data_IF_305431689303
#
_entry.id   IF_305431689303
#
_cell.length_a   1.000
_cell.length_b   1.000
_cell.length_c   1.000
_cell.angle_alpha   90.00
_cell.angle_beta   90.00
_cell.angle_gamma   90.00
#
_symmetry.space_group_name_H-M   'P 1'
#
loop_
_entity.id
_entity.type
_entity.pdbx_description
1 polymer ?
#
# COMPACT_ATOMS: atom_id res chain seq x y z
N UNK A 1 6.05 -17.71 55.39
CA UNK A 1 5.61 -16.49 54.87
C UNK A 1 5.07 -16.66 53.65
N UNK A 2 3.40 -16.82 53.42
CA UNK A 2 2.83 -16.89 51.99
C UNK A 2 1.92 -15.85 51.89
N UNK A 3 2.62 -15.05 51.01
CA UNK A 3 1.67 -13.68 50.42
C UNK A 3 0.90 -14.39 49.59
N UNK A 4 -0.79 -14.23 49.71
CA UNK A 4 -1.62 -14.60 48.71
C UNK A 4 -1.80 -13.39 47.85
N UNK A 5 -1.73 -13.89 46.26
CA UNK A 5 -1.92 -13.14 45.22
C UNK A 5 -3.27 -13.43 44.84
N UNK A 6 -4.05 -12.16 45.31
CA UNK A 6 -5.66 -12.66 44.39
C UNK A 6 -5.39 -11.07 43.45
N UNK A 7 -6.56 -11.06 42.45
CA UNK A 7 -6.23 -10.61 41.20
C UNK A 7 -7.96 -9.93 41.28
N UNK A 8 -7.38 -8.39 41.29
CA UNK A 8 -9.33 -7.90 40.74
C UNK A 8 -9.48 -7.36 39.77
N UNK A 9 -10.55 -8.01 39.39
CA UNK A 9 -11.39 -8.23 38.49
C UNK A 9 -12.03 -6.80 38.46
N UNK A 10 -12.02 -6.09 37.37
CA UNK A 10 -12.69 -4.66 37.00
C UNK A 10 -13.73 -5.55 36.04
N UNK A 11 -15.29 -4.79 36.89
CA UNK A 11 -16.61 -5.11 36.15
C UNK A 11 -16.81 -4.33 34.76
N UNK A 12 -16.83 -5.24 33.77
CA UNK A 12 -17.47 -4.41 32.39
C UNK A 12 -18.51 -3.76 32.50
N UNK A 13 -19.22 -2.66 32.20
CA UNK A 13 -20.70 -2.11 31.93
C UNK A 13 -21.09 -2.55 30.65
N UNK A 14 -22.05 -3.63 31.03
CA UNK A 14 -22.64 -3.83 30.10
C UNK A 14 -23.68 -2.87 29.84
N UNK A 15 -24.34 -1.95 28.85
CA UNK A 15 -24.61 -1.04 28.10
C UNK A 15 -26.58 -1.82 27.72
N UNK A 16 -27.61 -2.03 28.69
CA UNK A 16 -28.45 -2.26 28.03
C UNK A 16 -29.41 -0.83 27.27
N UNK A 17 -29.64 -1.80 25.92
CA UNK A 17 -30.77 -0.57 24.92
C UNK A 17 -32.09 -1.12 25.13
N UNK A 18 -32.51 -0.67 25.69
CA UNK A 18 -34.00 -0.59 25.69
C UNK A 18 -34.86 -0.93 24.29
N UNK A 19 -35.87 -2.12 24.17
CA UNK A 19 -36.57 -1.98 22.78
C UNK A 19 -38.02 -1.96 23.37
N UNK A 20 -38.33 -0.70 22.78
CA UNK A 20 -39.84 0.06 22.87
C UNK A 20 -40.08 0.92 21.96
N UNK A 21 -40.73 0.71 20.71
CA UNK A 21 -41.39 1.23 19.85
C UNK A 21 -42.12 0.57 18.67
N UNK A 22 -42.85 -0.38 18.93
CA UNK A 22 -44.16 -0.90 18.14
C UNK A 22 -44.88 0.11 17.86
N UNK A 23 -45.19 0.51 16.12
CA UNK A 23 -46.65 0.87 16.06
C UNK A 23 -46.76 0.73 14.52
N UNK A 24 -47.66 -0.12 14.02
CA UNK A 24 -47.92 -0.05 12.48
C UNK A 24 -48.49 0.42 12.44
N UNK A 25 -48.76 1.57 11.09
CA UNK A 25 -49.60 1.94 10.40
C UNK A 25 -49.79 1.16 8.79
N UNK A 26 -50.86 0.60 8.64
CA UNK A 26 -50.64 -0.29 7.19
C UNK A 26 -50.68 0.96 6.22
N UNK A 27 -49.64 0.61 5.20
CA UNK A 27 -50.13 1.25 3.40
C UNK A 27 -50.69 0.40 2.87
N UNK A 28 -51.46 0.78 2.31
CA UNK A 28 -52.12 0.38 1.05
C UNK A 28 -51.52 -0.32 -0.17
N UNK A 29 -51.64 -1.07 -0.65
CA UNK A 29 -51.01 -1.50 -1.63
C UNK A 29 -51.99 -1.62 -3.36
N UNK A 30 -50.85 0.12 -3.50
CA UNK A 30 -51.29 0.33 -5.17
C UNK A 30 -50.39 -0.30 -5.88
N UNK A 31 -51.07 -0.66 -6.94
CA UNK A 31 -50.20 -1.45 -8.40
C UNK A 31 -49.15 -0.76 -9.00
N UNK A 32 -47.71 -1.28 -8.95
CA UNK A 32 -46.74 -0.34 -9.85
C UNK A 32 -47.13 0.12 -11.13
N UNK A 33 -47.44 1.37 -11.61
CA UNK A 33 -47.05 1.70 -13.08
C UNK A 33 -46.08 1.45 -13.69
N UNK A 34 -45.69 1.65 -14.75
CA UNK A 34 -44.25 1.46 -15.43
C UNK A 34 -43.42 2.34 -15.19
N UNK A 35 -42.27 2.51 -14.84
CA UNK A 35 -40.77 3.17 -14.71
C UNK A 35 -40.24 4.01 -15.72
N UNK A 36 -40.41 5.54 -15.52
CA UNK A 36 -39.55 6.01 -16.62
C UNK A 36 -38.21 5.65 -16.69
N UNK A 37 -37.78 5.50 -17.63
CA UNK A 37 -36.33 5.00 -18.06
C UNK A 37 -35.31 5.95 -17.04
N UNK A 38 -34.35 5.42 -16.44
CA UNK A 38 -33.15 5.87 -16.05
C UNK A 38 -32.62 6.22 -16.53
N UNK A 39 -31.80 7.82 -17.05
CA UNK A 39 -30.97 8.03 -17.65
C UNK A 39 -29.45 8.17 -16.61
N UNK A 40 -29.26 6.76 -16.90
CA UNK A 40 -27.49 6.55 -16.00
C UNK A 40 -26.86 8.09 -15.67
N UNK A 41 -27.40 8.52 -14.57
CA UNK A 41 -26.29 9.83 -14.19
C UNK A 41 -24.88 9.71 -14.09
N UNK A 42 -24.28 9.86 -14.30
CA UNK A 42 -22.66 9.27 -14.32
C UNK A 42 -22.30 10.50 -13.00
N UNK A 43 -22.67 10.48 -11.87
CA UNK A 43 -21.55 11.37 -10.77
C UNK A 43 -20.14 10.54 -10.60
N UNK A 44 -19.24 11.14 -11.64
CA UNK A 44 -18.09 11.33 -11.89
C UNK A 44 -17.62 12.22 -10.47
N UNK A 45 -17.54 11.94 -9.12
CA UNK A 45 -17.03 12.39 -8.06
C UNK A 45 -15.62 13.04 -8.58
N UNK A 46 -15.67 14.15 -8.61
CA UNK A 46 -14.14 14.70 -9.30
C UNK A 46 -13.50 14.23 -7.57
N UNK A 47 -12.07 13.91 -7.84
CA UNK A 47 -11.41 13.11 -7.37
C UNK A 47 -11.10 13.52 -6.13
N UNK A 48 -11.43 12.54 -4.76
CA UNK A 48 -10.90 12.31 -3.36
C UNK A 48 -9.48 12.04 -3.61
N UNK A 49 -8.27 12.99 -3.25
CA UNK A 49 -6.90 12.53 -3.54
C UNK A 49 -7.04 11.31 -2.55
N UNK A 50 -7.14 10.42 -3.26
CA UNK A 50 -7.09 9.28 -2.06
C UNK A 50 -5.65 8.90 -1.91
N UNK A 51 -5.67 8.05 -0.88
CA UNK A 51 -4.06 7.81 -0.38
C UNK A 51 -3.41 7.27 -1.24
N UNK A 52 -2.12 8.27 -1.29
CA UNK A 52 -1.40 8.16 -2.50
C UNK A 52 0.13 7.53 -1.92
N UNK A 53 0.22 6.19 -1.97
CA UNK A 53 1.21 5.63 -1.12
C UNK A 53 2.64 6.50 -1.41
N UNK A 54 3.34 6.36 -0.84
CA UNK A 54 4.79 7.20 -0.47
C UNK A 54 5.89 6.25 -1.13
N UNK A 55 6.61 7.14 -1.81
CA UNK A 55 7.76 6.38 -2.57
C UNK A 55 9.09 5.96 -1.42
N UNK A 56 9.89 5.05 -2.03
CA UNK A 56 11.01 4.97 -0.73
C UNK A 56 11.77 6.13 -0.04
N UNK A 57 12.08 7.45 -1.30
CA UNK A 57 12.36 8.41 -0.86
C UNK A 57 11.74 9.30 -0.47
N UNK A 58 10.47 9.50 -0.69
CA UNK A 58 9.40 10.55 0.84
C UNK A 58 9.82 10.20 1.97
N UNK A 59 10.20 8.28 2.19
CA UNK A 59 9.97 7.30 3.42
C UNK A 59 11.39 7.97 3.93
N UNK A 60 12.52 8.06 3.27
CA UNK A 60 13.86 8.70 4.03
C UNK A 60 13.79 10.14 4.29
N UNK A 61 12.83 10.84 3.53
CA UNK A 61 12.87 12.29 4.44
C UNK A 61 12.08 12.54 6.01
N UNK A 62 11.06 11.93 5.74
CA UNK A 62 10.36 11.40 6.90
C UNK A 62 10.81 11.25 7.86
N UNK A 63 11.74 10.31 7.67
CA UNK A 63 12.99 9.49 8.63
C UNK A 63 13.82 10.65 9.22
N UNK A 64 14.27 10.93 8.14
CA UNK A 64 15.72 11.95 8.53
C UNK A 64 14.73 13.29 8.84
N UNK A 65 13.57 13.79 8.53
CA UNK A 65 13.43 14.57 9.46
C UNK A 65 12.83 14.15 10.91
N UNK A 66 12.43 13.44 10.87
CA UNK A 66 12.43 12.63 12.57
C UNK A 66 13.54 12.33 13.54
N UNK A 67 14.53 12.07 12.60
CA UNK A 67 16.30 11.87 13.45
C UNK A 67 16.51 12.92 14.27
N UNK A 68 16.39 14.34 12.82
CA UNK A 68 16.86 15.57 13.42
C UNK A 68 15.92 16.41 14.23
N UNK A 69 14.63 15.56 14.82
CA UNK A 69 13.68 16.46 15.72
C UNK A 69 13.19 15.15 16.87
N UNK A 70 13.87 14.94 17.41
CA UNK A 70 13.31 13.55 18.60
C UNK A 70 12.39 13.97 19.24
N UNK A 71 12.35 15.32 19.78
CA UNK A 71 11.25 15.79 20.84
C UNK A 71 10.20 16.16 20.22
N UNK A 72 10.22 15.58 19.11
CA UNK A 72 8.62 15.83 17.84
C UNK A 72 8.09 14.72 18.32
N UNK A 73 6.44 15.02 18.61
CA UNK A 73 5.58 14.25 18.71
C UNK A 73 4.96 13.43 17.16
N UNK A 74 5.10 12.35 17.08
CA UNK A 74 4.39 11.61 15.53
C UNK A 74 3.40 12.53 14.90
N UNK A 75 2.14 12.73 15.58
CA UNK A 75 1.28 13.39 15.02
C UNK A 75 1.79 14.54 14.60
N UNK A 76 2.47 15.57 15.00
CA UNK A 76 3.59 16.82 14.88
C UNK A 76 3.92 17.02 13.58
N UNK A 77 5.14 15.40 13.33
CA UNK A 77 5.78 15.06 11.94
C UNK A 77 4.60 15.38 10.94
N UNK A 78 3.56 14.03 11.20
CA UNK A 78 2.17 14.14 10.07
C UNK A 78 1.92 15.37 9.58
N UNK A 79 1.28 16.35 10.94
CA UNK A 79 0.75 17.77 10.49
C UNK A 79 1.98 18.34 9.49
N UNK A 80 2.96 18.27 9.64
CA UNK A 80 4.01 19.22 9.20
C UNK A 80 3.98 18.64 7.34
N UNK A 81 4.36 17.41 6.82
CA UNK A 81 4.07 16.71 6.18
C UNK A 81 3.05 16.83 5.11
N UNK A 82 1.52 16.91 5.95
CA UNK A 82 0.59 17.39 5.50
C UNK A 82 0.25 18.86 4.63
N UNK A 83 1.08 19.83 5.81
CA UNK A 83 1.15 21.15 5.57
C UNK A 83 2.05 21.95 4.77
N UNK A 84 3.36 20.83 4.36
CA UNK A 84 4.53 21.09 3.15
C UNK A 84 4.12 21.85 2.02
N UNK A 85 4.93 22.42 1.32
CA UNK A 85 4.59 23.38 0.36
C UNK A 85 5.20 22.17 -0.79
N UNK A 86 4.92 22.84 -2.19
CA UNK A 86 5.61 21.75 -3.30
C UNK A 86 7.18 22.00 -3.26
N UNK A 87 7.49 23.22 -3.22
CA UNK A 87 8.76 23.15 -3.48
C UNK A 87 9.77 22.35 -2.65
N UNK A 88 9.35 21.66 -1.31
CA UNK A 88 9.90 20.98 -0.60
C UNK A 88 9.89 19.55 -1.07
N UNK A 89 9.18 18.95 -1.93
CA UNK A 89 8.45 17.89 -2.48
C UNK A 89 7.23 17.55 -1.98
N UNK A 90 6.02 18.24 -1.74
CA UNK A 90 4.82 18.28 -1.73
C UNK A 90 4.48 17.99 -0.36
N UNK A 91 2.85 17.56 -0.57
CA UNK A 91 2.12 17.13 0.59
C UNK A 91 2.40 15.76 0.78
N UNK A 92 2.86 15.11 2.02
CA UNK A 92 2.80 13.53 1.58
C UNK A 92 1.50 13.24 3.17
N UNK A 93 0.51 12.26 3.02
CA UNK A 93 -0.15 11.99 3.74
C UNK A 93 0.21 10.77 3.86
N UNK A 94 0.09 10.25 5.38
CA UNK A 94 0.54 9.15 6.01
C UNK A 94 -0.15 8.72 7.36
N UNK A 95 -0.30 7.32 7.65
CA UNK A 95 -0.92 7.32 8.82
C UNK A 95 0.10 7.44 10.29
N UNK A 96 0.16 7.66 11.54
CA UNK A 96 1.12 7.21 12.44
C UNK A 96 1.33 5.81 12.51
N UNK A 97 0.67 4.57 12.19
CA UNK A 97 1.12 3.57 12.68
C UNK A 97 1.44 3.64 11.36
N UNK A 98 1.94 3.71 10.04
CA UNK A 98 2.97 3.62 8.97
C UNK A 98 4.27 4.06 9.32
N UNK A 99 4.60 5.58 10.22
CA UNK A 99 5.40 6.14 10.76
C UNK A 99 6.15 5.03 11.39
N UNK A 100 5.25 4.65 12.53
CA UNK A 100 6.42 3.80 13.58
C UNK A 100 6.61 2.91 13.17
N UNK A 101 6.03 1.82 12.27
CA UNK A 101 6.36 0.50 11.16
C UNK A 101 7.62 1.15 10.36
N UNK A 102 7.90 2.38 9.86
CA UNK A 102 9.19 2.51 9.33
C UNK A 102 10.49 3.67 10.01
N UNK A 103 10.28 3.80 11.58
CA UNK A 103 11.08 4.26 12.56
C UNK A 103 11.76 2.61 13.36
N UNK A 104 11.28 1.58 12.52
CA UNK A 104 11.51 0.73 12.86
C UNK A 104 12.87 0.27 12.57
N UNK A 105 13.94 0.17 13.72
CA UNK A 105 15.68 0.19 13.05
C UNK A 105 15.63 -1.09 12.15
N UNK A 106 14.94 -2.38 11.87
CA UNK A 106 15.02 -2.98 10.88
C UNK A 106 14.91 -3.00 9.20
N UNK A 107 13.24 -1.81 9.68
CA UNK A 107 12.53 -1.33 8.06
C UNK A 107 13.76 0.15 7.81
N UNK A 108 14.12 0.56 8.42
CA UNK A 108 15.03 2.03 8.60
C UNK A 108 16.19 1.50 7.79
N UNK A 109 17.04 0.22 8.13
CA UNK A 109 18.49 -0.39 7.09
C UNK A 109 18.01 -0.97 6.12
N UNK A 110 16.80 -1.22 5.88
CA UNK A 110 16.31 -2.07 4.75
C UNK A 110 16.07 -0.77 3.82
N UNK A 111 15.26 -0.18 4.19
CA UNK A 111 15.03 1.58 2.80
C UNK A 111 16.53 2.32 2.22
N UNK A 112 17.63 2.23 3.65
CA UNK A 112 18.70 2.49 3.13
C UNK A 112 19.52 1.62 2.17
N UNK A 113 19.99 0.55 2.39
CA UNK A 113 20.28 -0.97 1.75
C UNK A 113 19.59 -0.73 0.26
N UNK A 114 18.16 -0.11 0.33
CA UNK A 114 17.44 -0.61 -0.97
C UNK A 114 17.84 0.57 -2.16
N UNK A 115 17.84 2.08 -1.24
CA UNK A 115 18.59 3.19 -1.79
C UNK A 115 19.50 3.07 -2.41
N UNK A 116 20.80 2.25 -1.96
CA UNK A 116 22.48 1.94 -2.39
C UNK A 116 22.45 0.97 -3.66
N UNK A 117 21.30 0.41 -3.63
CA UNK A 117 21.48 -0.87 -4.59
C UNK A 117 20.88 -0.42 -5.99
N UNK A 118 19.83 0.43 -6.22
CA UNK A 118 19.59 1.08 -7.90
C UNK A 118 19.07 2.30 -7.95
N UNK A 119 19.90 3.01 -8.64
CA UNK A 119 18.85 4.14 -8.68
C UNK A 119 17.75 4.69 -8.86
N UNK A 120 16.92 3.95 -9.85
CA UNK A 120 15.71 3.92 -9.46
C UNK A 120 14.57 3.10 -8.40
N UNK A 121 15.84 2.86 -7.07
CA UNK A 121 14.92 2.25 -5.65
C UNK A 121 14.28 3.40 -5.04
N UNK A 122 14.90 5.05 -5.44
CA UNK A 122 14.54 5.46 -4.83
C UNK A 122 12.29 6.37 -4.94
N UNK A 123 12.44 5.97 -6.39
CA UNK A 123 11.13 6.51 -6.85
C UNK A 123 10.25 5.03 -6.73
N UNK A 124 10.45 4.17 -6.51
CA UNK A 124 9.67 2.85 -6.15
C UNK A 124 8.55 2.94 -4.58
N UNK A 125 7.35 2.92 -5.03
CA UNK A 125 6.77 2.84 -3.76
C UNK A 125 6.75 1.49 -3.11
N UNK A 126 7.31 0.32 -3.24
CA UNK A 126 7.29 -1.17 -2.61
C UNK A 126 8.59 -1.29 -3.26
N UNK A 127 9.20 -2.37 -2.05
CA UNK A 127 10.40 -3.23 -2.07
C UNK A 127 9.26 -4.11 -3.53
N UNK A 128 10.32 -4.12 -4.77
CA UNK A 128 10.03 -5.53 -5.33
C UNK A 128 11.08 -6.34 -5.38
N UNK A 129 10.79 -7.63 -4.47
CA UNK A 129 11.56 -8.50 -4.82
C UNK A 129 11.54 -9.38 -6.08
N UNK A 130 12.31 -9.41 -6.99
CA UNK A 130 12.41 -10.24 -8.08
C UNK A 130 13.19 -11.43 -7.80
N UNK A 131 13.09 -12.83 -7.78
CA UNK A 131 12.94 -14.33 -7.17
C UNK A 131 14.01 -14.14 -7.98
N UNK A 132 14.15 -14.03 -9.13
CA UNK A 132 15.56 -14.64 -9.85
C UNK A 132 15.59 -13.36 -11.21
N UNK A 133 16.31 -12.30 -10.49
CA UNK A 133 17.20 -11.27 -11.16
C UNK A 133 17.59 -11.11 -12.61
N UNK A 134 18.37 -12.09 -12.39
CA UNK A 134 19.06 -12.56 -13.75
C UNK A 134 18.43 -13.09 -14.79
N UNK A 135 17.14 -13.91 -14.77
CA UNK A 135 15.97 -14.51 -15.61
C UNK A 135 15.31 -13.16 -15.88
N UNK A 136 15.25 -12.67 -15.16
CA UNK A 136 14.20 -10.62 -15.19
C UNK A 136 15.52 -9.88 -16.60
N UNK A 137 16.54 -9.61 -16.08
CA UNK A 137 17.02 -8.58 -16.82
C UNK A 137 17.08 -9.72 -18.35
N UNK A 138 17.78 -11.46 -18.74
CA UNK A 138 17.83 -11.36 -19.85
C UNK A 138 16.76 -11.67 -20.48
N UNK A 139 15.25 -11.37 -19.83
CA UNK A 139 13.75 -11.16 -20.71
C UNK A 139 13.55 -10.03 -21.12
N UNK A 140 13.98 -8.70 -20.14
CA UNK A 140 14.06 -7.40 -20.51
C UNK A 140 15.42 -7.15 -22.00
N UNK A 141 16.14 -7.74 -21.81
CA UNK A 141 17.34 -7.36 -22.97
C UNK A 141 16.46 -8.64 -24.51
N UNK A 142 16.04 -9.47 -23.96
CA UNK A 142 15.07 -10.20 -25.01
C UNK A 142 14.09 -9.32 -25.82
N UNK A 143 13.39 -8.71 -24.77
CA UNK A 143 12.18 -8.18 -24.86
C UNK A 143 12.52 -6.73 -26.26
N UNK A 144 13.57 -6.15 -25.25
CA UNK A 144 14.45 -5.05 -26.18
C UNK A 144 14.92 -5.05 -27.62
N UNK A 145 15.38 -6.63 -27.99
CA UNK A 145 15.89 -6.92 -28.94
C UNK A 145 14.97 -7.41 -30.39
N UNK A 146 13.77 -7.71 -30.05
CA UNK A 146 12.39 -7.59 -29.93
C UNK A 146 11.96 -6.62 -30.57
N UNK A 147 12.01 -5.57 -29.47
CA UNK A 147 11.39 -3.99 -30.42
C UNK A 147 12.37 -3.61 -31.57
N UNK A 148 13.62 -3.86 -31.14
CA UNK A 148 14.80 -3.12 -32.28
C UNK A 148 14.34 -3.97 -33.64
N UNK A 149 13.84 -4.93 -33.49
CA UNK A 149 13.75 -5.84 -34.88
C UNK A 149 11.73 -5.84 -35.30
N UNK A 150 11.38 -4.82 -34.60
CA UNK A 150 10.33 -4.54 -34.92
C UNK A 150 8.82 -6.06 -34.61
N UNK A 151 9.60 -6.65 -33.78
CA UNK A 151 8.52 -7.90 -33.25
C UNK A 151 7.76 -7.76 -32.40
N UNK A 152 5.94 -7.78 -32.32
CA UNK A 152 5.52 -7.67 -31.41
C UNK A 152 5.55 -8.87 -30.14
N UNK A 153 6.56 -8.48 -29.07
CA UNK A 153 6.76 -9.41 -28.03
C UNK A 153 4.73 -9.60 -26.89
N UNK A 154 4.34 -10.88 -27.74
CA UNK A 154 3.30 -11.07 -26.69
C UNK A 154 3.42 -11.79 -25.34
N UNK A 155 2.74 -11.99 -24.16
CA UNK A 155 2.72 -12.24 -23.35
C UNK A 155 3.22 -13.90 -23.10
N UNK A 156 2.33 -14.26 -24.16
CA UNK A 156 2.73 -15.93 -24.13
C UNK A 156 4.61 -15.84 -24.65
N UNK A 157 5.17 -15.15 -25.35
CA UNK A 157 6.49 -15.79 -25.68
C UNK A 157 7.33 -15.47 -24.34
N UNK A 158 7.13 -14.39 -23.43
CA UNK A 158 7.40 -13.99 -22.42
C UNK A 158 7.25 -15.21 -21.73
N UNK A 159 6.39 -15.83 -21.52
CA UNK A 159 6.35 -17.17 -20.63
C UNK A 159 7.20 -18.19 -20.98
N UNK A 160 7.27 -18.26 -22.33
CA UNK A 160 8.22 -19.18 -23.08
C UNK A 160 9.34 -18.74 -22.62
N UNK A 161 10.23 -18.05 -23.29
CA UNK A 161 11.33 -17.44 -23.18
C UNK A 161 11.44 -17.40 -21.53
N UNK A 162 10.87 -16.77 -20.80
CA UNK A 162 11.24 -17.01 -19.19
C UNK A 162 11.31 -18.37 -19.08
N UNK A 163 10.88 -19.45 -19.33
CA UNK A 163 11.14 -20.86 -19.09
C UNK A 163 13.04 -21.50 -19.99
N UNK A 164 12.52 -21.04 -21.20
CA UNK A 164 14.26 -20.97 -21.79
C UNK A 164 15.16 -20.29 -20.74
N UNK A 165 15.20 -19.23 -20.59
CA UNK A 165 15.99 -19.11 -19.63
C UNK A 165 16.15 -19.12 -18.15
N UNK A 166 15.04 -19.72 -17.57
CA UNK A 166 15.52 -20.63 -16.07
C UNK A 166 16.10 -22.04 -16.22
N UNK A 167 15.72 -22.44 -17.91
CA UNK A 167 16.90 -23.93 -17.80
C UNK A 167 18.43 -23.39 -17.92
N UNK A 168 18.50 -22.34 -18.95
CA UNK A 168 19.41 -21.74 -19.64
C UNK A 168 20.41 -21.26 -18.06
N UNK A 169 20.01 -20.73 -17.36
CA UNK A 169 20.81 -20.45 -16.42
C UNK A 169 20.30 -21.17 -14.94
N UNK A 170 20.05 -22.41 -15.38
CA UNK A 170 19.73 -23.46 -13.94
C UNK A 170 19.40 -23.10 -12.59
N UNK A 171 18.02 -22.40 -12.82
CA UNK A 171 17.84 -21.67 -11.57
C UNK A 171 16.74 -23.14 -11.18
N UNK A 172 16.66 -23.35 -10.25
CA UNK A 172 16.41 -24.26 -9.15
C UNK A 172 14.56 -24.33 -9.32
N UNK A 173 13.96 -25.48 -9.28
CA UNK A 173 12.61 -25.33 -9.38
C UNK A 173 11.70 -24.65 -8.44
N UNK A 174 12.08 -24.68 -7.02
CA UNK A 174 11.54 -24.05 -6.04
C UNK A 174 11.44 -22.10 -5.98
N UNK A 175 12.72 -21.97 -7.29
CA UNK A 175 12.80 -19.98 -7.25
C UNK A 175 12.30 -19.91 -8.81
N UNK A 176 11.62 -21.04 -9.70
CA UNK A 176 11.35 -20.69 -11.00
C UNK A 176 10.18 -19.96 -10.64
N UNK A 177 9.45 -18.55 -11.63
CA UNK A 177 8.26 -17.74 -11.82
C UNK A 177 7.18 -18.39 -12.48
#
# INVERSE_FOLDING_TARGET
>A
MPVDTTPKFRAIRVCNRDPTKAKAKAATCVKPGPKPKEVHFSSAVLGQEGWKNLTNWDWLQVIQYHDKNPNIKQKAVIEYFASRSHAEGGKLSFMQSALLKHLNPVKKAALLALAAQNSTALSLKRERVVTAPKVDRGLGLWALDGEQKNRAVTGTMLIEQCKRLEVALNVPEGQRL
#
